data_IF_794699886560
#
_entry.id   IF_794699886560
#
_cell.length_a   1.000
_cell.length_b   1.000
_cell.length_c   1.000
_cell.angle_alpha   90.00
_cell.angle_beta   90.00
_cell.angle_gamma   90.00
#
_symmetry.space_group_name_H-M   'P 1'
#
loop_
_entity.id
_entity.type
_entity.pdbx_description
1 polymer ?
#
# COMPACT_ATOMS: atom_id res chain seq x y z
N UNK A 1 -22.70 47.91 -23.51
CA UNK A 1 -22.56 47.00 -24.42
C UNK A 1 -20.98 46.17 -23.85
N UNK A 2 -20.11 47.32 -23.54
CA UNK A 2 -18.76 46.45 -23.28
C UNK A 2 -19.09 45.59 -21.86
N UNK A 3 -20.20 46.34 -20.95
CA UNK A 3 -19.71 45.88 -19.63
C UNK A 3 -20.86 44.00 -19.82
N UNK A 4 -21.47 43.96 -20.61
CA UNK A 4 -22.13 42.65 -21.18
C UNK A 4 -21.08 41.57 -21.35
N UNK A 5 -19.86 41.49 -22.42
CA UNK A 5 -19.24 41.05 -22.74
C UNK A 5 -17.74 40.76 -21.74
N UNK A 6 -17.97 42.00 -21.11
CA UNK A 6 -16.95 41.39 -20.01
C UNK A 6 -17.33 40.06 -18.94
N UNK A 7 -18.95 40.20 -18.17
CA UNK A 7 -19.68 39.36 -17.43
C UNK A 7 -19.39 38.23 -18.25
N UNK A 8 -19.96 37.86 -19.35
CA UNK A 8 -19.77 36.76 -20.35
C UNK A 8 -18.22 36.19 -20.33
N UNK A 9 -17.28 36.82 -20.77
CA UNK A 9 -16.43 36.13 -20.23
C UNK A 9 -15.86 35.99 -19.02
N UNK A 10 -16.04 36.57 -17.75
CA UNK A 10 -15.68 36.67 -16.47
C UNK A 10 -16.22 34.83 -15.95
N UNK A 11 -18.12 34.63 -16.28
CA UNK A 11 -18.47 33.42 -16.15
C UNK A 11 -17.85 32.19 -17.00
N UNK A 12 -17.53 32.40 -18.25
CA UNK A 12 -16.57 31.14 -19.42
C UNK A 12 -15.52 31.12 -18.39
N UNK A 13 -14.85 31.82 -17.86
CA UNK A 13 -13.35 31.63 -17.22
C UNK A 13 -13.21 31.00 -15.82
N UNK A 14 -14.95 31.12 -14.92
CA UNK A 14 -15.21 30.46 -14.15
C UNK A 14 -15.59 29.46 -13.98
N UNK A 15 -16.19 28.76 -15.33
CA UNK A 15 -16.82 27.41 -15.44
C UNK A 15 -15.76 26.98 -16.33
N UNK A 16 -14.54 27.55 -16.73
CA UNK A 16 -13.48 26.46 -17.29
C UNK A 16 -12.71 26.35 -16.22
N UNK A 17 -12.76 27.34 -14.84
CA UNK A 17 -11.70 26.73 -14.08
C UNK A 17 -12.21 26.00 -13.12
N UNK A 18 -13.77 25.54 -12.83
CA UNK A 18 -14.63 24.80 -12.24
C UNK A 18 -14.57 23.44 -12.15
N UNK A 19 -14.65 23.22 -13.66
CA UNK A 19 -14.43 21.81 -14.42
C UNK A 19 -13.14 21.46 -14.77
N UNK A 20 -11.77 22.80 -14.75
CA UNK A 20 -10.46 21.80 -14.71
C UNK A 20 -10.17 21.20 -13.22
N UNK A 21 -10.80 21.54 -12.18
CA UNK A 21 -10.29 21.21 -10.56
C UNK A 21 -10.50 19.50 -11.10
N UNK A 22 -9.65 18.94 -10.90
CA UNK A 22 -9.64 17.22 -11.40
C UNK A 22 -10.34 16.62 -9.97
N UNK A 23 -11.31 16.23 -9.99
CA UNK A 23 -12.03 15.26 -9.31
C UNK A 23 -11.02 14.24 -9.17
N UNK A 24 -10.01 14.72 -7.45
CA UNK A 24 -9.69 13.80 -7.15
C UNK A 24 -10.36 12.41 -6.53
N UNK A 25 -10.90 11.76 -7.00
CA UNK A 25 -11.58 11.09 -6.56
C UNK A 25 -10.91 10.06 -5.75
N UNK A 26 -11.23 10.17 -4.60
CA UNK A 26 -9.88 9.36 -3.51
C UNK A 26 -10.68 7.70 -3.83
N UNK A 27 -9.70 7.29 -4.00
CA UNK A 27 -9.47 5.81 -4.41
C UNK A 27 -10.37 4.95 -3.14
N UNK A 28 -10.99 3.59 -3.51
CA UNK A 28 -12.03 3.15 -2.79
C UNK A 28 -11.19 2.96 -1.58
N UNK A 29 -11.38 2.70 -0.40
CA UNK A 29 -10.95 2.09 0.67
C UNK A 29 -10.99 0.62 0.26
N UNK A 30 -9.60 0.05 -0.01
CA UNK A 30 -9.95 -1.58 -0.35
C UNK A 30 -9.29 -1.48 -1.84
N UNK A 31 -9.07 -1.01 -2.34
CA UNK A 31 -7.90 -0.29 -3.77
C UNK A 31 -9.19 -1.36 -4.90
N UNK A 32 -8.26 -1.79 -5.66
CA UNK A 32 -6.79 -1.73 -6.26
C UNK A 32 -6.15 -0.48 -6.48
N UNK A 33 -4.92 -0.39 -5.81
CA UNK A 33 -4.82 1.39 -5.45
C UNK A 33 -4.07 1.43 -6.56
N UNK A 34 -3.60 2.97 -7.30
CA UNK A 34 -3.04 3.17 -8.21
C UNK A 34 -1.45 4.08 -7.19
N UNK A 35 -0.09 4.32 -8.03
CA UNK A 35 0.52 5.02 -7.51
C UNK A 35 0.67 5.96 -8.13
N UNK A 36 0.58 7.26 -6.90
CA UNK A 36 0.52 9.00 -7.07
C UNK A 36 1.96 9.42 -6.71
N UNK A 37 2.55 10.72 -6.94
CA UNK A 37 3.60 11.33 -6.74
C UNK A 37 3.84 11.16 -5.52
N UNK A 38 3.26 10.69 -4.08
CA UNK A 38 3.42 10.08 -3.02
C UNK A 38 3.93 8.61 -2.25
N UNK A 39 3.65 7.97 -2.87
CA UNK A 39 3.79 6.37 -3.01
C UNK A 39 4.86 6.01 -3.18
N UNK A 40 5.64 5.98 -2.42
CA UNK A 40 7.08 5.39 -2.14
C UNK A 40 7.16 4.02 -2.37
N UNK A 41 6.28 3.19 -1.92
CA UNK A 41 6.11 1.66 -2.45
C UNK A 41 4.59 1.26 -2.77
N UNK A 42 4.47 0.48 -3.66
CA UNK A 42 3.30 -0.31 -3.95
C UNK A 42 3.20 -1.30 -4.59
N UNK A 43 3.60 -2.64 -3.49
CA UNK A 43 3.01 -4.14 -4.11
C UNK A 43 2.02 -4.51 -4.04
N UNK A 44 0.80 -5.17 -5.03
CA UNK A 44 -0.20 -5.68 -5.59
C UNK A 44 0.26 -7.64 -5.18
N UNK A 45 1.43 -7.84 -5.53
CA UNK A 45 1.31 -9.01 -5.05
C UNK A 45 0.42 -10.29 -6.52
N UNK A 46 0.10 -9.61 -7.30
CA UNK A 46 -0.37 -9.90 -8.49
C UNK A 46 0.55 -11.34 -9.21
N UNK A 47 1.27 -11.97 -8.13
CA UNK A 47 1.77 -13.53 -8.84
C UNK A 47 3.43 -13.24 -9.34
N UNK A 48 3.98 -12.05 -8.56
CA UNK A 48 5.30 -11.51 -8.50
C UNK A 48 5.68 -10.03 -7.38
N UNK A 49 6.59 -9.96 -7.22
CA UNK A 49 7.22 -8.94 -6.22
C UNK A 49 7.77 -7.60 -7.24
N UNK A 50 6.16 -6.77 -8.11
CA UNK A 50 7.20 -5.89 -9.18
C UNK A 50 6.34 -4.64 -7.97
N UNK A 51 7.08 -3.66 -7.76
CA UNK A 51 6.74 -2.51 -7.51
C UNK A 51 6.24 -1.29 -8.76
N UNK A 52 4.90 -0.71 -7.91
CA UNK A 52 4.45 0.10 -8.78
C UNK A 52 4.90 1.48 -8.99
N UNK A 53 5.83 1.80 -7.58
CA UNK A 53 6.35 2.87 -7.29
C UNK A 53 7.81 2.87 -8.22
N UNK A 54 7.66 3.97 -8.88
CA UNK A 54 9.28 4.53 -9.27
C UNK A 54 10.31 5.13 -8.45
N UNK A 55 10.16 5.26 -7.01
CA UNK A 55 10.83 5.38 -5.84
C UNK A 55 11.33 4.66 -5.12
N UNK A 56 11.19 3.43 -5.55
CA UNK A 56 11.77 2.31 -4.53
C UNK A 56 11.71 0.99 -5.74
N UNK A 57 12.66 -0.30 -5.26
CA UNK A 57 13.42 -1.19 -6.10
C UNK A 57 11.66 -2.24 -6.13
N UNK A 58 11.76 -3.05 -6.73
CA UNK A 58 11.35 -4.39 -6.58
C UNK A 58 11.16 -5.41 -5.23
N UNK A 59 10.39 -5.96 -4.75
CA UNK A 59 10.42 -6.70 -3.95
C UNK A 59 10.97 -8.13 -4.24
N UNK A 60 12.30 -8.80 -3.03
CA UNK A 60 12.85 -9.65 -3.15
C UNK A 60 11.76 -10.65 -2.25
N UNK A 61 11.41 -11.70 -2.37
CA UNK A 61 10.49 -13.14 -1.57
C UNK A 61 11.74 -14.19 -1.01
N UNK A 62 12.15 -14.25 0.25
CA UNK A 62 12.75 -15.39 0.65
C UNK A 62 12.01 -16.42 1.70
N UNK A 63 12.87 -17.68 1.78
CA UNK A 63 12.00 -18.33 2.15
C UNK A 63 10.60 -19.45 1.36
N UNK A 64 10.29 -20.21 2.25
CA UNK A 64 8.49 -20.56 1.51
C UNK A 64 7.50 -20.07 1.47
N UNK A 65 7.14 -19.20 -0.07
CA UNK A 65 6.04 -18.15 -0.20
C UNK A 65 5.19 -18.66 -1.69
N UNK A 66 3.97 -18.17 -1.81
CA UNK A 66 3.09 -18.24 -2.81
C UNK A 66 2.66 -17.34 -3.05
N UNK A 67 1.89 -16.96 -4.10
CA UNK A 67 0.85 -16.06 -4.58
C UNK A 67 -0.46 -16.93 -5.03
N UNK A 68 -1.57 -16.71 -3.78
CA UNK A 68 -2.73 -17.42 -4.39
C UNK A 68 -4.14 -15.85 -3.95
N UNK A 69 -5.27 -16.65 -5.16
CA UNK A 69 -6.22 -15.76 -4.79
C UNK A 69 -6.72 -15.51 -3.43
N UNK A 70 -6.99 -14.53 -3.28
CA UNK A 70 -7.98 -13.79 -1.90
C UNK A 70 -8.68 -14.12 -2.00
N UNK A 71 -9.32 -14.55 -0.69
CA UNK A 71 -11.42 -14.60 -0.56
C UNK A 71 -12.21 -13.55 0.02
N UNK A 72 -11.11 -12.40 -0.19
CA UNK A 72 -11.87 -10.69 0.47
C UNK A 72 -12.76 -10.21 -0.55
N UNK A 73 -11.42 -10.40 -1.38
CA UNK A 73 -12.21 -9.33 -2.83
C UNK A 73 -11.45 -10.40 -4.07
N UNK A 74 -12.21 -10.23 -5.21
CA UNK A 74 -12.42 -10.80 -6.65
C UNK A 74 -11.44 -9.60 -7.17
N UNK A 75 -11.67 -8.48 -6.65
CA UNK A 75 -10.66 -7.25 -7.49
C UNK A 75 -9.40 -7.57 -7.25
N UNK A 76 -8.76 -7.75 -5.92
CA UNK A 76 -7.35 -7.82 -5.57
C UNK A 76 -6.84 -8.51 -6.21
N UNK A 77 -6.93 -9.77 -7.05
CA UNK A 77 -6.81 -10.55 -7.70
C UNK A 77 -5.58 -11.92 -6.55
N UNK A 78 -4.44 -11.41 -6.56
CA UNK A 78 -3.55 -12.40 -5.95
C UNK A 78 -3.15 -11.88 -4.49
N UNK A 79 -2.67 -13.21 -3.79
CA UNK A 79 -2.24 -12.22 -2.01
C UNK A 79 -1.13 -12.87 -1.86
N UNK A 80 -0.16 -12.77 -1.38
CA UNK A 80 1.42 -12.93 -0.77
C UNK A 80 1.03 -13.89 0.05
N UNK A 81 1.17 -15.39 0.24
CA UNK A 81 1.24 -16.07 1.71
C UNK A 81 2.68 -16.75 1.94
N UNK A 82 2.96 -16.02 3.01
CA UNK A 82 4.31 -16.52 3.71
C UNK A 82 3.68 -17.28 4.80
N UNK A 83 4.82 -18.57 4.80
CA UNK A 83 4.66 -20.08 5.18
C UNK A 83 5.68 -20.36 5.74
N UNK A 84 5.62 -20.23 7.94
CA UNK A 84 6.39 -20.48 8.57
C UNK A 84 6.14 -21.79 9.52
N UNK A 85 6.13 -23.35 9.01
CA UNK A 85 5.17 -23.94 9.69
C UNK A 85 5.87 -24.82 10.78
N UNK A 86 7.04 -24.69 10.58
CA UNK A 86 8.14 -24.71 12.01
C UNK A 86 8.72 -23.59 12.52
N UNK A 87 9.45 -23.43 13.73
CA UNK A 87 10.22 -22.51 13.91
C UNK A 87 11.47 -22.11 13.64
N UNK A 88 12.38 -23.07 12.73
CA UNK A 88 13.53 -22.39 12.12
C UNK A 88 13.15 -21.85 10.82
N UNK A 89 11.93 -22.12 10.17
CA UNK A 89 11.20 -21.70 9.31
C UNK A 89 11.77 -19.65 9.00
N UNK A 90 11.88 -19.40 7.97
CA UNK A 90 11.97 -17.52 7.76
C UNK A 90 11.34 -17.44 6.58
N UNK A 91 10.31 -17.32 6.04
CA UNK A 91 9.92 -16.48 4.40
C UNK A 91 9.43 -15.65 5.13
N UNK A 92 9.68 -14.43 4.35
CA UNK A 92 10.02 -12.93 4.03
C UNK A 92 10.17 -12.51 2.84
N UNK A 93 9.74 -10.68 3.04
CA UNK A 93 10.26 -10.14 1.79
C UNK A 93 10.89 -9.17 2.21
N UNK A 94 11.57 -8.45 1.08
CA UNK A 94 12.40 -7.11 1.08
C UNK A 94 12.53 -6.50 0.14
N UNK A 95 12.05 -5.17 0.68
CA UNK A 95 12.28 -4.02 -0.48
C UNK A 95 13.89 -3.60 -0.07
N UNK A 96 14.62 -2.49 -1.31
CA UNK A 96 15.98 -2.12 -1.00
C UNK A 96 16.21 -0.98 -0.28
N UNK A 97 17.11 -0.79 0.61
CA UNK A 97 16.82 0.35 1.04
C UNK A 97 17.26 1.67 0.06
N UNK A 98 16.40 3.00 0.51
CA UNK A 98 16.59 4.66 -0.82
C UNK A 98 16.13 5.21 0.25
N UNK A 99 16.94 6.61 -0.33
CA UNK A 99 16.51 7.58 0.53
C UNK A 99 14.69 8.06 0.78
N UNK A 100 14.16 7.82 -0.45
CA UNK A 100 12.46 7.88 -0.50
C UNK A 100 11.81 6.83 0.78
N UNK A 101 12.53 5.90 0.90
CA UNK A 101 11.91 4.81 1.85
C UNK A 101 12.08 5.78 3.79
N UNK A 102 13.12 6.66 3.80
CA UNK A 102 13.06 7.33 4.81
C UNK A 102 11.99 8.01 5.24
N UNK A 103 11.24 7.18 6.11
CA UNK A 103 9.91 8.05 6.73
C UNK A 103 10.31 9.16 8.00
N UNK A 104 10.60 10.21 7.15
CA UNK A 104 10.98 11.49 8.13
C UNK A 104 9.66 12.34 8.56
N UNK A 105 8.62 12.67 7.06
CA UNK A 105 7.49 13.52 7.25
C UNK A 105 6.46 12.43 7.58
N UNK A 106 5.19 13.59 7.73
CA UNK A 106 4.22 12.93 7.39
C UNK A 106 4.09 11.68 6.61
N UNK A 107 3.64 10.42 6.74
CA UNK A 107 3.35 9.24 6.32
C UNK A 107 2.45 8.17 6.59
N UNK A 108 1.82 7.42 5.98
CA UNK A 108 0.94 6.34 5.64
C UNK A 108 1.39 4.86 5.08
N UNK A 109 0.99 4.15 6.00
CA UNK A 109 1.20 3.29 5.39
C UNK A 109 -0.06 1.77 5.68
N UNK A 110 -0.60 1.12 4.50
CA UNK A 110 -1.58 0.12 4.35
C UNK A 110 -1.58 -0.69 3.88
N UNK A 111 -2.13 -2.02 4.85
CA UNK A 111 -1.45 -3.31 3.84
C UNK A 111 -3.29 -4.07 4.52
N UNK A 112 -3.19 -5.13 3.65
CA UNK A 112 -4.24 -6.07 3.83
C UNK A 112 -3.77 -7.33 4.77
N UNK A 113 -4.12 -7.61 6.05
CA UNK A 113 -3.61 -8.91 6.10
C UNK A 113 -4.18 -9.80 6.73
N UNK A 114 -4.23 -11.09 6.60
CA UNK A 114 -5.18 -12.02 7.06
C UNK A 114 -4.16 -13.21 7.59
N UNK A 115 -3.97 -12.87 8.96
CA UNK A 115 -3.03 -13.79 9.71
C UNK A 115 -3.91 -15.25 10.30
N UNK A 116 -3.14 -16.41 9.57
CA UNK A 116 -3.24 -17.74 9.69
C UNK A 116 -3.17 -18.29 11.37
N UNK A 117 -3.63 -18.45 11.88
CA UNK A 117 -3.55 -18.80 13.48
C UNK A 117 -2.99 -20.59 13.69
N UNK A 118 -2.02 -21.27 13.72
CA UNK A 118 -2.10 -22.56 14.37
C UNK A 118 -1.95 -22.26 15.90
N UNK A 119 -3.46 -23.16 15.98
CA UNK A 119 -3.61 -22.90 17.93
C UNK A 119 -2.93 -23.83 18.42
N UNK A 120 -1.53 -22.85 19.09
CA UNK A 120 -0.89 -23.86 19.84
C UNK A 120 0.00 -22.31 20.78
N UNK A 121 -0.38 -23.01 22.21
CA UNK A 121 0.25 -22.06 23.48
C UNK A 121 1.27 -21.40 23.25
N UNK A 122 2.31 -20.58 22.27
CA UNK A 122 3.24 -20.05 22.41
C UNK A 122 3.17 -18.76 21.97
N UNK A 123 4.21 -17.94 22.32
CA UNK A 123 4.51 -16.54 21.65
C UNK A 123 4.48 -16.49 20.11
N UNK A 124 4.64 -17.55 19.43
CA UNK A 124 4.95 -17.13 18.49
C UNK A 124 3.23 -17.35 17.84
N UNK A 125 2.28 -17.49 18.32
CA UNK A 125 1.02 -17.42 18.01
C UNK A 125 0.27 -16.01 18.16
N UNK A 126 1.18 -14.90 18.61
CA UNK A 126 0.17 -13.83 18.52
C UNK A 126 0.95 -12.85 17.23
N UNK A 127 0.32 -12.40 16.36
CA UNK A 127 0.84 -11.93 14.92
C UNK A 127 0.91 -10.63 15.12
N UNK A 128 2.26 -10.43 14.59
CA UNK A 128 2.67 -9.14 14.71
C UNK A 128 2.17 -8.63 13.38
N UNK A 129 1.93 -7.55 13.58
CA UNK A 129 1.80 -6.49 11.79
C UNK A 129 2.48 -5.52 11.68
N UNK A 130 3.21 -4.95 12.66
CA UNK A 130 3.90 -3.81 12.79
C UNK A 130 4.82 -4.00 13.93
N UNK A 131 6.61 -3.62 13.85
CA UNK A 131 7.16 -3.59 14.83
C UNK A 131 7.84 -2.28 14.69
N UNK A 132 7.96 -1.32 15.80
CA UNK A 132 9.00 -0.37 15.48
C UNK A 132 10.18 -0.55 15.55
N UNK A 133 11.25 0.08 14.66
CA UNK A 133 12.73 -0.30 14.90
C UNK A 133 13.16 0.22 16.30
N UNK A 134 13.82 -0.63 17.28
CA UNK A 134 14.22 -0.36 18.25
C UNK A 134 13.44 -0.39 19.75
N UNK A 135 12.39 -1.05 19.37
CA UNK A 135 11.52 -1.67 20.41
C UNK A 135 11.97 -2.61 20.82
N UNK A 136 11.79 -2.88 22.17
CA UNK A 136 12.64 -4.53 22.44
C UNK A 136 11.82 -4.87 23.33
N UNK A 137 10.33 -4.04 23.80
CA UNK A 137 9.53 -4.31 25.08
C UNK A 137 8.13 -4.80 24.15
N UNK A 138 7.45 -5.86 24.05
CA UNK A 138 6.45 -6.59 23.72
C UNK A 138 5.11 -6.74 24.18
N UNK A 139 5.30 -6.13 25.65
CA UNK A 139 3.74 -5.64 26.24
C UNK A 139 4.55 -5.15 27.72
N UNK A 140 3.35 -4.19 28.42
CA UNK A 140 3.31 -4.10 29.64
C UNK A 140 2.39 -4.43 30.43
#
# INVERSE_FOLDING_TARGET
MEKANLLARLVILTLVVCLSVPLMAQESIGGPYQPDSATVLLLHFDGDFSNESIYSADAVGYGNYSFSPTSVDSSLQLSLRLENPYSADSAYVTVADTPALDLIDDWTMEAWVYPMLVLCGHHTCVPRIIIKTGDSVFWR
#
